data_IF_757805878481
#
_entry.id   IF_757805878481
#
_cell.length_a   1.000
_cell.length_b   1.000
_cell.length_c   1.000
_cell.angle_alpha   90.00
_cell.angle_beta   90.00
_cell.angle_gamma   90.00
#
_symmetry.space_group_name_H-M   'P 1'
#
loop_
_entity.id
_entity.type
_entity.pdbx_description
1 polymer ?
#
# COMPACT_ATOMS: atom_id res chain seq x y z
N UNK A 1 3.29 46.37 51.76
CA UNK A 1 3.18 46.40 50.23
C UNK A 1 3.81 45.64 49.66
N UNK A 2 2.85 44.75 48.07
CA UNK A 2 3.63 43.80 47.52
C UNK A 2 4.96 44.10 46.40
N UNK A 3 6.03 43.52 46.61
CA UNK A 3 7.13 43.60 46.20
C UNK A 3 7.30 43.75 44.58
N UNK A 4 8.10 44.71 44.23
CA UNK A 4 7.97 45.31 42.83
C UNK A 4 8.11 43.61 41.95
N UNK A 5 8.67 42.49 42.09
CA UNK A 5 8.75 41.28 41.38
C UNK A 5 7.48 40.46 41.79
N UNK A 6 6.76 41.01 42.59
CA UNK A 6 5.63 40.22 42.51
C UNK A 6 4.67 40.96 41.33
N UNK A 7 4.35 42.19 41.56
CA UNK A 7 3.67 42.83 40.56
C UNK A 7 4.11 42.81 39.05
N UNK A 8 5.61 42.40 39.25
CA UNK A 8 5.80 42.31 37.48
C UNK A 8 5.53 40.38 37.12
N UNK A 9 5.31 40.00 37.88
CA UNK A 9 4.64 38.59 38.23
C UNK A 9 3.20 38.66 37.65
N UNK A 10 2.51 39.42 38.54
CA UNK A 10 1.02 39.73 38.12
C UNK A 10 1.12 40.00 37.19
N UNK A 11 1.91 41.36 36.39
CA UNK A 11 1.48 41.70 34.91
C UNK A 11 1.93 40.27 33.75
N UNK A 12 3.05 39.84 34.24
CA UNK A 12 3.57 38.49 33.10
C UNK A 12 2.47 37.50 33.02
N UNK A 13 1.59 37.37 34.25
CA UNK A 13 0.37 36.67 34.37
C UNK A 13 -1.06 36.70 33.45
N UNK A 14 -0.70 38.25 33.34
CA UNK A 14 -2.03 39.35 32.57
C UNK A 14 -1.76 38.95 31.38
N UNK A 15 -0.68 38.45 31.09
CA UNK A 15 0.08 38.40 29.53
C UNK A 15 0.87 40.01 28.87
N UNK A 16 1.26 40.67 30.05
CA UNK A 16 2.70 41.57 29.88
C UNK A 16 3.96 40.75 29.82
N UNK A 17 4.73 41.87 29.41
CA UNK A 17 6.51 41.44 29.24
C UNK A 17 7.07 40.90 30.50
N UNK A 18 7.82 40.10 30.30
CA UNK A 18 8.53 39.60 31.48
C UNK A 18 9.75 40.76 31.77
N UNK A 19 9.90 41.25 32.54
CA UNK A 19 10.41 42.60 32.87
C UNK A 19 11.57 41.99 34.21
N UNK A 20 11.46 41.24 34.99
CA UNK A 20 11.63 40.58 35.97
C UNK A 20 12.67 39.36 36.02
N UNK A 21 14.18 38.70 36.25
CA UNK A 21 14.65 38.26 35.91
C UNK A 21 13.98 36.60 35.92
N UNK A 22 12.94 36.50 37.28
CA UNK A 22 12.78 35.36 37.56
C UNK A 22 11.22 35.16 36.69
N UNK A 23 10.76 36.07 35.81
CA UNK A 23 9.72 36.17 34.95
C UNK A 23 10.15 35.81 33.25
N UNK A 24 11.30 35.89 33.17
CA UNK A 24 12.34 35.85 32.51
C UNK A 24 12.91 34.43 32.46
N UNK A 25 13.59 33.94 33.51
CA UNK A 25 13.84 32.46 33.62
C UNK A 25 12.28 31.29 33.65
N UNK A 26 11.25 32.33 34.28
CA UNK A 26 9.80 31.52 33.65
C UNK A 26 9.24 31.30 32.20
N UNK A 27 9.04 32.31 31.56
CA UNK A 27 9.10 32.49 30.22
C UNK A 27 9.99 31.04 28.86
N UNK A 28 11.41 31.60 29.52
CA UNK A 28 12.23 30.40 28.80
C UNK A 28 11.65 29.06 29.08
N UNK A 29 11.09 28.74 30.33
CA UNK A 29 10.97 27.11 30.82
C UNK A 29 9.18 26.90 30.18
N UNK A 30 8.45 27.92 29.99
CA UNK A 30 7.65 27.91 29.19
C UNK A 30 7.59 27.66 27.40
N UNK A 31 8.36 28.37 27.34
CA UNK A 31 8.34 28.17 25.99
C UNK A 31 9.01 26.73 25.85
N UNK A 32 10.19 26.29 26.39
CA UNK A 32 10.82 24.82 26.26
C UNK A 32 9.91 24.15 25.85
N UNK A 33 8.87 23.60 27.05
CA UNK A 33 7.40 23.10 27.86
C UNK A 33 7.07 22.94 26.69
N UNK A 34 6.11 24.36 25.92
CA UNK A 34 5.38 24.08 24.71
C UNK A 34 5.78 23.86 23.85
N UNK A 35 7.39 24.12 23.21
CA UNK A 35 7.89 23.80 21.97
C UNK A 35 8.17 21.95 22.19
N UNK A 36 8.45 21.37 23.38
CA UNK A 36 8.50 20.06 23.38
C UNK A 36 7.11 19.13 23.62
N UNK A 37 6.38 19.76 23.53
CA UNK A 37 4.77 19.52 23.34
C UNK A 37 4.07 19.62 21.69
N UNK A 38 4.61 20.86 21.29
CA UNK A 38 3.88 20.69 20.00
C UNK A 38 4.60 20.08 19.21
N UNK A 39 6.00 19.57 19.59
CA UNK A 39 7.20 18.88 18.55
C UNK A 39 6.63 17.58 18.89
N UNK A 40 6.25 16.92 20.48
CA UNK A 40 4.91 15.52 20.40
C UNK A 40 4.28 15.28 19.73
N UNK A 41 3.38 16.65 19.66
CA UNK A 41 2.26 16.68 18.73
C UNK A 41 2.66 16.57 17.37
N UNK A 42 3.57 17.27 16.51
CA UNK A 42 3.73 16.75 15.22
C UNK A 42 4.28 15.92 14.63
N UNK A 43 5.30 15.42 15.66
CA UNK A 43 5.63 14.13 15.60
C UNK A 43 4.78 12.97 15.89
N UNK A 44 3.65 12.84 16.61
CA UNK A 44 2.76 11.65 16.41
C UNK A 44 1.88 11.97 15.73
N UNK A 45 1.50 12.54 15.14
CA UNK A 45 0.88 13.06 13.92
C UNK A 45 1.09 12.89 13.19
N UNK A 46 2.97 12.89 12.61
CA UNK A 46 3.56 12.73 11.64
C UNK A 46 3.86 11.00 11.42
N UNK A 47 4.20 10.32 12.18
CA UNK A 47 4.13 8.18 12.66
C UNK A 47 2.83 8.34 12.15
N UNK A 48 1.60 8.83 12.72
CA UNK A 48 0.65 8.31 12.06
C UNK A 48 -0.12 8.38 10.91
N UNK A 49 0.06 9.11 10.29
CA UNK A 49 0.68 9.18 8.39
C UNK A 49 1.28 8.27 7.46
N UNK A 50 2.63 8.31 8.07
CA UNK A 50 3.28 7.31 8.17
C UNK A 50 2.32 5.85 8.13
N UNK A 51 2.08 5.30 9.29
CA UNK A 51 1.41 4.36 9.14
C UNK A 51 0.03 4.33 8.62
N UNK A 52 -0.65 5.26 8.30
CA UNK A 52 -1.72 4.76 7.61
C UNK A 52 -1.50 5.16 5.74
N UNK A 53 -0.16 5.41 5.21
CA UNK A 53 0.48 5.71 4.25
C UNK A 53 0.79 4.19 4.05
N UNK A 54 1.38 3.46 4.93
CA UNK A 54 1.95 2.11 4.49
C UNK A 54 0.89 1.27 4.59
N UNK A 55 -0.08 1.43 5.83
CA UNK A 55 -1.26 0.51 5.48
C UNK A 55 -2.08 0.71 3.95
N UNK A 56 -2.34 1.56 4.08
CA UNK A 56 -2.90 2.00 2.83
C UNK A 56 -2.19 1.11 1.31
N UNK A 57 -1.23 1.37 0.84
CA UNK A 57 -0.02 0.56 0.14
C UNK A 57 -0.25 -1.06 0.53
N UNK A 58 0.02 -1.61 1.62
CA UNK A 58 -0.59 -2.90 1.49
C UNK A 58 -1.65 -3.28 1.07
N UNK A 59 -2.77 -2.60 1.39
CA UNK A 59 -4.09 -2.96 0.74
C UNK A 59 -4.26 -2.48 -0.55
N UNK A 60 -3.84 -1.91 -1.18
CA UNK A 60 -3.38 -1.67 -2.54
C UNK A 60 -2.29 -2.71 -3.05
N UNK A 61 -1.72 -2.86 -2.95
CA UNK A 61 -0.94 -4.05 -3.40
C UNK A 61 -1.68 -5.75 -3.28
N UNK A 62 -2.18 -5.51 -1.79
CA UNK A 62 -2.98 -6.84 -2.14
C UNK A 62 -4.30 -7.00 -2.73
N UNK A 63 -5.31 -5.67 -2.77
CA UNK A 63 -6.29 -5.70 -3.95
C UNK A 63 -5.98 -5.67 -5.75
N UNK A 64 -4.41 -5.04 -5.84
CA UNK A 64 -3.60 -5.04 -7.30
C UNK A 64 -3.54 -6.56 -7.42
N UNK A 65 -2.48 -7.71 -6.38
CA UNK A 65 -2.26 -8.76 -6.34
C UNK A 65 -3.38 -9.60 -6.50
N UNK A 66 -4.87 -9.36 -5.93
CA UNK A 66 -5.47 -10.04 -6.06
C UNK A 66 -6.08 -10.43 -7.58
N UNK A 67 -6.45 -9.39 -8.11
CA UNK A 67 -7.40 -8.97 -9.14
C UNK A 67 -6.60 -9.44 -10.90
N UNK A 68 -5.07 -9.57 -10.43
CA UNK A 68 -3.96 -9.89 -11.14
C UNK A 68 -3.96 -11.32 -11.42
N UNK A 69 -3.65 -11.93 -9.77
CA UNK A 69 -4.12 -13.41 -10.24
C UNK A 69 -4.98 -14.47 -10.10
N UNK A 70 -6.54 -13.38 -10.02
CA UNK A 70 -7.60 -13.79 -10.88
C UNK A 70 -7.77 -14.12 -11.77
N UNK A 71 -6.89 -12.94 -13.25
CA UNK A 71 -7.11 -12.71 -14.46
C UNK A 71 -5.93 -13.92 -15.25
N UNK A 72 -4.69 -14.09 -14.09
CA UNK A 72 -4.07 -14.97 -14.68
C UNK A 72 -4.52 -16.19 -14.77
N UNK A 73 -5.34 -16.72 -13.30
CA UNK A 73 -5.14 -18.05 -12.72
C UNK A 73 -6.77 -18.25 -13.90
N UNK A 74 -7.45 -16.94 -14.47
CA UNK A 74 -8.91 -17.35 -15.08
C UNK A 74 -7.92 -17.90 -16.98
N UNK A 75 -6.71 -17.30 -17.48
CA UNK A 75 -6.23 -17.21 -18.19
C UNK A 75 -6.03 -18.80 -18.28
N UNK A 76 -5.15 -19.28 -17.14
CA UNK A 76 -4.40 -20.23 -17.37
C UNK A 76 -5.49 -21.73 -17.06
N UNK A 77 -6.22 -21.11 -16.75
CA UNK A 77 -7.57 -22.23 -16.59
C UNK A 77 -8.12 -22.08 -17.91
N UNK A 78 -8.20 -21.32 -18.87
CA UNK A 78 -9.20 -21.51 -20.18
C UNK A 78 -7.94 -22.29 -20.96
N UNK A 79 -6.70 -22.06 -20.93
CA UNK A 79 -5.40 -22.73 -21.32
C UNK A 79 -5.47 -24.56 -21.35
N UNK A 80 -5.56 -24.57 -19.82
CA UNK A 80 -5.96 -26.36 -19.62
C UNK A 80 -7.28 -26.71 -20.37
N UNK A 81 -8.58 -26.06 -20.56
CA UNK A 81 -9.56 -26.39 -20.70
C UNK A 81 -9.21 -26.83 -22.52
N UNK A 82 -9.06 -25.75 -23.57
CA UNK A 82 -8.23 -25.84 -24.12
C UNK A 82 -7.22 -27.18 -24.71
N UNK A 83 -6.50 -27.20 -23.73
CA UNK A 83 -5.80 -28.67 -23.96
C UNK A 83 -6.45 -29.85 -23.62
N UNK A 84 -7.49 -29.56 -22.66
CA UNK A 84 -7.99 -31.12 -22.64
C UNK A 84 -9.22 -31.40 -24.04
N UNK A 85 -9.85 -30.07 -24.45
CA UNK A 85 -10.51 -30.62 -25.41
C UNK A 85 -9.48 -30.89 -26.87
N UNK A 86 -8.04 -30.22 -26.72
CA UNK A 86 -7.70 -30.89 -28.25
C UNK A 86 -7.08 -32.25 -27.90
N UNK A 87 -6.81 -32.89 -26.36
CA UNK A 87 -6.60 -34.35 -26.31
C UNK A 87 -7.51 -35.00 -26.44
N UNK A 88 -8.78 -34.84 -26.37
CA UNK A 88 -9.95 -35.22 -26.96
C UNK A 88 -10.50 -35.47 -28.47
N UNK A 89 -9.99 -34.65 -29.06
CA UNK A 89 -9.80 -34.51 -30.71
C UNK A 89 -10.99 -34.58 -31.04
N UNK A 90 -11.96 -34.35 -30.33
CA UNK A 90 -13.62 -34.62 -31.24
C UNK A 90 -14.23 -33.03 -31.44
N UNK A 91 -13.70 -32.21 -31.41
CA UNK A 91 -13.99 -30.97 -31.33
C UNK A 91 -12.71 -30.10 -32.77
N UNK A 92 -13.16 -29.84 -33.20
CA UNK A 92 -13.22 -28.76 -34.38
C UNK A 92 -11.63 -27.49 -33.87
N UNK A 93 -10.70 -27.10 -34.28
CA UNK A 93 -10.38 -26.17 -33.40
C UNK A 93 -10.95 -24.88 -33.57
N UNK A 94 -11.93 -24.42 -34.52
CA UNK A 94 -12.41 -23.24 -34.81
C UNK A 94 -13.31 -23.05 -33.59
N UNK A 95 -14.10 -23.88 -33.21
CA UNK A 95 -14.90 -24.36 -32.03
C UNK A 95 -14.27 -24.48 -30.52
N UNK A 96 -12.89 -24.88 -30.66
CA UNK A 96 -12.51 -24.87 -29.31
C UNK A 96 -11.74 -22.80 -29.10
N UNK A 97 -11.71 -22.62 -30.04
CA UNK A 97 -11.39 -20.80 -30.27
C UNK A 97 -12.14 -20.21 -29.34
N UNK A 98 -13.60 -20.45 -30.41
CA UNK A 98 -15.00 -20.01 -29.62
C UNK A 98 -15.15 -19.97 -28.24
N UNK A 99 -15.31 -21.18 -27.54
CA UNK A 99 -15.57 -21.10 -26.41
C UNK A 99 -14.78 -21.18 -25.48
N UNK A 100 -12.98 -20.73 -26.01
CA UNK A 100 -11.96 -21.00 -24.54
C UNK A 100 -11.73 -19.05 -24.68
N UNK A 101 -11.92 -18.54 -25.97
CA UNK A 101 -11.33 -17.29 -26.74
C UNK A 101 -10.09 -16.89 -26.69
N UNK A 102 -9.39 -18.21 -26.99
CA UNK A 102 -7.64 -18.18 -27.31
C UNK A 102 -7.72 -18.20 -28.80
N UNK A 103 -7.32 -17.04 -29.32
CA UNK A 103 -6.89 -16.90 -30.78
C UNK A 103 -6.49 -18.44 -30.97
N UNK A 104 -6.77 -18.61 -33.27
CA UNK A 104 -5.96 -20.24 -33.10
C UNK A 104 -4.72 -20.08 -33.68
N UNK A 105 -4.12 -19.15 -33.27
CA UNK A 105 -2.37 -18.77 -33.81
C UNK A 105 -1.81 -19.71 -32.06
N UNK A 106 -2.43 -19.06 -31.30
CA UNK A 106 -1.98 -19.30 -29.57
C UNK A 106 -2.58 -21.08 -29.43
N UNK A 107 -3.63 -21.66 -30.54
CA UNK A 107 -4.02 -22.71 -29.82
C UNK A 107 -3.00 -24.01 -30.93
N UNK A 108 -3.04 -23.33 -31.97
CA UNK A 108 -2.14 -23.92 -33.03
C UNK A 108 -0.50 -24.15 -32.38
N UNK A 109 0.13 -23.34 -31.58
CA UNK A 109 1.35 -23.38 -31.05
C UNK A 109 1.41 -24.44 -29.60
N UNK A 110 0.04 -24.60 -29.22
CA UNK A 110 -0.11 -25.48 -28.13
C UNK A 110 -0.10 -26.76 -28.68
N UNK A 111 -0.64 -27.21 -29.44
CA UNK A 111 -1.00 -28.12 -30.64
C UNK A 111 0.63 -28.82 -30.99
N UNK A 112 1.57 -27.91 -31.61
CA UNK A 112 3.00 -28.18 -31.78
C UNK A 112 3.71 -28.43 -30.51
N UNK A 113 3.20 -27.66 -29.33
CA UNK A 113 4.10 -28.04 -28.44
C UNK A 113 3.66 -29.52 -27.62
N UNK A 114 2.59 -29.69 -28.11
CA UNK A 114 1.74 -31.00 -27.90
C UNK A 114 2.49 -32.83 -28.67
N UNK A 115 2.77 -32.18 -30.13
CA UNK A 115 3.23 -32.91 -30.99
C UNK A 115 4.80 -33.53 -30.90
N UNK A 116 5.50 -32.48 -29.85
CA UNK A 116 6.76 -32.86 -29.76
C UNK A 116 7.17 -33.40 -28.01
N UNK A 117 5.86 -33.07 -27.36
CA UNK A 117 6.22 -33.81 -25.85
C UNK A 117 5.67 -35.67 -26.28
N UNK A 118 4.93 -35.95 -27.72
CA UNK A 118 4.39 -37.03 -27.96
C UNK A 118 5.45 -38.03 -28.57
N UNK A 119 6.68 -37.38 -28.90
CA UNK A 119 8.05 -38.01 -29.72
C UNK A 119 8.68 -38.25 -28.64
N UNK A 120 8.76 -37.95 -27.51
CA UNK A 120 9.89 -38.13 -26.10
C UNK A 120 9.10 -39.30 -25.40
N UNK A 121 8.20 -40.48 -25.69
CA UNK A 121 8.40 -41.49 -24.79
C UNK A 121 8.92 -42.61 -25.72
N UNK A 122 10.34 -42.66 -25.21
CA UNK A 122 11.57 -44.27 -25.74
C UNK A 122 10.78 -45.57 -24.86
N UNK A 123 10.56 -46.59 -25.82
CA UNK A 123 10.56 -47.63 -25.64
C UNK A 123 11.31 -48.21 -24.25
#
# INVERSE_FOLDING_TARGET
>A
MPSEEEKDFFKFLSGGSADSEFTKDLDLLVTSARHNAQWRQQFMTWEQEVQLSYNRGLEEGQKIGQKEGELIGQKEALKKYAISMLKDAILPLEKISEYTQIPLEELEALTATQCEAAITVPD
#
